data_IF_514272207939
#
_entry.id   IF_514272207939
#
_cell.length_a   1.000
_cell.length_b   1.000
_cell.length_c   1.000
_cell.angle_alpha   90.00
_cell.angle_beta   90.00
_cell.angle_gamma   90.00
#
_symmetry.space_group_name_H-M   'P 1'
#
loop_
_entity.id
_entity.type
_entity.pdbx_description
1 polymer ?
#
# COMPACT_ATOMS: atom_id res chain seq x y z
N UNK A 1 4.65 -42.56 81.23
CA UNK A 1 4.24 -42.01 80.07
C UNK A 1 3.82 -40.34 80.14
N UNK A 2 4.41 -39.43 79.98
CA UNK A 2 4.51 -38.37 79.45
C UNK A 2 5.39 -37.97 78.34
N UNK A 3 4.87 -36.88 77.58
CA UNK A 3 5.21 -35.82 76.46
C UNK A 3 3.98 -35.86 75.89
N UNK A 4 3.10 -34.38 75.72
CA UNK A 4 3.40 -33.03 75.57
C UNK A 4 4.20 -32.62 74.24
N UNK A 5 2.68 -32.16 73.74
CA UNK A 5 2.44 -30.89 73.22
C UNK A 5 3.39 -30.73 71.74
N UNK A 6 2.36 -30.65 70.64
CA UNK A 6 2.52 -29.89 69.47
C UNK A 6 3.55 -28.81 69.10
N UNK A 7 4.16 -29.07 67.75
CA UNK A 7 4.81 -27.23 67.22
C UNK A 7 4.40 -28.04 65.62
N UNK A 8 4.00 -26.62 65.02
CA UNK A 8 3.50 -26.62 63.91
C UNK A 8 5.30 -26.33 62.64
N UNK A 9 4.95 -26.72 61.40
CA UNK A 9 5.59 -25.96 60.04
C UNK A 9 5.29 -26.39 58.57
N UNK A 10 5.10 -25.19 57.75
CA UNK A 10 4.63 -25.59 56.52
C UNK A 10 4.93 -26.24 55.47
N UNK A 11 3.69 -27.08 54.64
CA UNK A 11 4.37 -27.33 53.53
C UNK A 11 5.65 -26.63 52.35
N UNK A 12 6.54 -26.71 52.13
CA UNK A 12 7.31 -25.88 51.03
C UNK A 12 7.07 -26.42 49.87
N UNK A 13 6.24 -25.68 48.85
CA UNK A 13 5.93 -25.16 47.56
C UNK A 13 6.73 -25.05 47.05
N UNK A 14 7.44 -25.55 45.68
CA UNK A 14 8.72 -26.01 45.29
C UNK A 14 8.21 -24.95 43.52
N UNK A 15 8.34 -23.74 43.54
CA UNK A 15 7.63 -22.47 42.79
C UNK A 15 9.34 -22.66 41.50
N UNK A 16 8.91 -23.57 40.33
CA UNK A 16 9.23 -23.54 39.31
C UNK A 16 9.72 -22.15 38.52
N UNK A 17 10.41 -21.20 38.30
CA UNK A 17 10.39 -19.94 37.52
C UNK A 17 10.43 -20.62 36.51
N UNK A 18 9.60 -20.74 35.66
CA UNK A 18 9.88 -20.71 33.33
C UNK A 18 10.51 -19.19 33.59
N UNK A 19 11.41 -19.15 33.27
CA UNK A 19 12.23 -17.88 32.28
C UNK A 19 11.42 -17.77 30.91
N UNK A 20 10.01 -17.20 30.97
CA UNK A 20 9.74 -16.37 29.55
C UNK A 20 10.78 -15.78 29.07
N UNK A 21 11.65 -15.97 27.65
CA UNK A 21 12.06 -15.16 27.46
C UNK A 21 11.58 -14.42 26.52
N UNK A 22 11.28 -13.10 26.86
CA UNK A 22 10.85 -12.59 26.08
C UNK A 22 11.46 -12.33 24.74
N UNK A 23 11.42 -12.63 23.64
CA UNK A 23 12.08 -12.93 22.03
C UNK A 23 11.58 -11.11 22.02
N UNK A 24 12.50 -9.95 21.65
CA UNK A 24 11.66 -8.74 21.23
C UNK A 24 11.38 -9.23 19.51
N UNK A 25 9.80 -8.78 19.21
CA UNK A 25 9.62 -9.03 18.09
C UNK A 25 10.26 -8.04 16.82
N UNK A 26 10.83 -8.20 16.35
CA UNK A 26 11.77 -7.29 15.31
C UNK A 26 11.31 -8.07 14.09
N UNK A 27 9.85 -7.07 13.63
CA UNK A 27 8.92 -7.16 13.19
C UNK A 27 8.34 -6.11 12.82
N UNK A 28 8.98 -4.68 11.94
CA UNK A 28 7.89 -3.25 11.91
C UNK A 28 9.23 -2.48 11.38
N UNK A 29 10.50 -2.90 11.10
CA UNK A 29 11.03 -1.35 9.91
C UNK A 29 10.87 -1.82 8.46
N UNK A 30 10.82 -3.03 8.36
CA UNK A 30 11.26 -3.16 6.87
C UNK A 30 9.83 -3.06 5.79
N UNK A 31 8.47 -3.69 6.27
CA UNK A 31 7.26 -3.34 5.97
C UNK A 31 6.84 -2.33 5.27
N UNK A 32 7.07 -1.22 6.71
CA UNK A 32 6.78 0.03 6.99
C UNK A 32 7.40 1.21 6.28
N UNK A 33 8.59 0.31 5.71
CA UNK A 33 9.30 1.48 4.47
C UNK A 33 9.05 0.88 2.98
N UNK A 34 8.92 -0.31 2.86
CA UNK A 34 8.11 -0.83 1.61
C UNK A 34 6.84 -0.28 1.42
N UNK A 35 6.16 -0.14 2.38
CA UNK A 35 4.47 0.69 2.22
C UNK A 35 5.11 1.71 1.50
N UNK A 36 5.51 2.90 2.21
CA UNK A 36 5.87 3.62 1.91
C UNK A 36 6.44 4.03 0.46
N UNK A 37 7.75 2.73 0.57
CA UNK A 37 8.14 2.73 -0.98
C UNK A 37 6.84 2.82 -1.76
N UNK A 38 6.06 2.31 -1.81
CA UNK A 38 5.02 1.75 -3.00
C UNK A 38 3.91 2.97 -3.17
N UNK A 39 4.12 3.16 -2.20
CA UNK A 39 2.65 4.80 -2.22
C UNK A 39 3.69 6.02 -2.80
N UNK A 40 5.33 6.00 -2.54
CA UNK A 40 6.16 6.77 -3.45
C UNK A 40 5.83 6.60 -4.69
N UNK A 41 6.37 4.89 -5.18
CA UNK A 41 6.01 4.96 -6.38
C UNK A 41 4.88 5.25 -7.45
N UNK A 42 3.85 4.91 -6.50
CA UNK A 42 2.15 4.84 -7.17
C UNK A 42 1.99 6.69 -7.12
N UNK A 43 2.19 7.42 -6.52
CA UNK A 43 2.10 8.56 -6.79
C UNK A 43 2.79 9.14 -7.58
N UNK A 44 4.42 9.27 -7.81
CA UNK A 44 5.01 9.37 -8.91
C UNK A 44 4.56 8.71 -10.27
N UNK A 45 4.33 7.31 -10.65
CA UNK A 45 3.42 7.15 -11.54
C UNK A 45 2.67 7.81 -12.26
N UNK A 46 1.53 8.19 -11.14
CA UNK A 46 0.01 8.83 -11.27
C UNK A 46 0.09 10.23 -11.78
N UNK A 47 0.82 11.08 -10.99
CA UNK A 47 1.30 12.25 -11.54
C UNK A 47 2.18 12.89 -12.77
N UNK A 48 3.21 11.58 -12.77
CA UNK A 48 3.98 11.89 -14.09
C UNK A 48 2.92 11.46 -15.29
N UNK A 49 1.86 10.67 -15.29
CA UNK A 49 1.06 10.00 -16.40
C UNK A 49 -0.18 11.24 -16.50
N UNK A 50 -0.33 11.59 -15.60
CA UNK A 50 -1.62 12.74 -15.41
C UNK A 50 -0.69 13.99 -15.84
N UNK A 51 0.37 14.41 -15.65
CA UNK A 51 1.13 15.53 -16.20
C UNK A 51 1.13 15.45 -17.63
N UNK A 52 1.32 14.35 -17.89
CA UNK A 52 2.06 13.90 -19.56
C UNK A 52 0.56 14.05 -20.36
N UNK A 53 -0.20 13.36 -19.68
CA UNK A 53 -1.65 13.35 -20.75
C UNK A 53 -2.06 14.75 -21.15
N UNK A 54 -1.79 15.73 -19.92
CA UNK A 54 -2.38 16.87 -19.65
C UNK A 54 -1.41 17.94 -20.86
N UNK A 55 -0.43 17.63 -20.72
CA UNK A 55 0.82 18.91 -21.27
C UNK A 55 1.60 18.12 -22.37
N UNK A 56 1.54 16.60 -22.69
CA UNK A 56 2.44 16.38 -23.36
C UNK A 56 4.07 16.19 -23.23
N UNK A 57 4.31 16.60 -21.87
CA UNK A 57 5.63 16.91 -21.20
C UNK A 57 5.75 16.15 -19.94
N UNK A 58 7.36 15.41 -19.48
CA UNK A 58 7.48 15.11 -18.44
C UNK A 58 8.49 16.42 -17.58
N UNK A 59 7.02 17.20 -16.97
CA UNK A 59 7.58 18.03 -16.31
C UNK A 59 8.52 17.43 -15.20
N UNK A 60 8.52 17.05 -14.54
CA UNK A 60 9.96 16.11 -13.50
C UNK A 60 10.15 15.54 -14.15
N UNK A 61 10.98 14.94 -15.02
CA UNK A 61 12.09 14.43 -16.16
C UNK A 61 13.02 14.05 -15.37
N UNK A 62 13.58 12.82 -14.93
CA UNK A 62 14.10 11.88 -13.96
C UNK A 62 15.44 12.25 -14.41
N UNK A 63 15.74 12.26 -15.53
CA UNK A 63 16.98 12.39 -16.62
C UNK A 63 16.41 11.28 -17.98
N UNK A 64 15.31 10.78 -18.07
CA UNK A 64 15.12 10.29 -19.43
C UNK A 64 15.51 11.25 -20.66
N UNK A 65 16.08 10.56 -21.55
CA UNK A 65 16.60 11.07 -23.26
C UNK A 65 15.58 11.04 -23.77
N UNK A 66 15.53 11.25 -25.23
CA UNK A 66 14.14 11.39 -26.42
C UNK A 66 14.34 9.73 -26.74
N UNK A 67 15.17 8.71 -27.11
CA UNK A 67 15.43 7.40 -27.01
C UNK A 67 14.95 6.62 -26.54
N UNK A 68 14.79 6.69 -25.04
CA UNK A 68 14.12 5.78 -24.20
C UNK A 68 12.59 6.38 -23.80
N UNK A 69 12.30 7.72 -24.13
CA UNK A 69 10.95 8.26 -23.96
C UNK A 69 9.76 7.30 -23.78
N UNK A 70 9.76 6.59 -24.77
CA UNK A 70 8.53 5.92 -24.94
C UNK A 70 8.99 4.86 -24.44
N UNK A 71 9.46 4.29 -24.16
CA UNK A 71 9.67 3.33 -23.29
C UNK A 71 9.68 3.25 -21.81
N UNK A 72 10.02 4.74 -22.01
CA UNK A 72 9.80 5.14 -20.02
C UNK A 72 8.22 5.00 -19.98
N UNK A 73 7.12 5.70 -20.64
CA UNK A 73 5.86 5.91 -20.73
C UNK A 73 4.75 4.88 -20.53
N UNK A 74 5.42 3.69 -21.51
CA UNK A 74 4.97 2.57 -21.71
C UNK A 74 5.23 1.61 -20.51
N UNK A 75 6.47 1.86 -19.47
CA UNK A 75 6.66 1.07 -18.38
C UNK A 75 6.05 1.59 -17.45
N UNK A 76 5.51 3.27 -17.18
CA UNK A 76 4.91 3.58 -16.33
C UNK A 76 3.28 3.08 -16.20
N UNK A 77 2.70 3.58 -17.47
CA UNK A 77 1.47 2.82 -17.94
C UNK A 77 1.28 1.50 -17.34
N UNK A 78 2.51 0.44 -17.66
CA UNK A 78 2.50 -0.96 -16.59
C UNK A 78 1.99 -1.44 -15.47
N UNK A 79 3.12 -0.36 -14.64
CA UNK A 79 3.06 -0.40 -13.67
C UNK A 79 1.72 0.43 -13.05
N UNK A 80 1.26 1.28 -13.31
CA UNK A 80 0.05 2.48 -13.24
C UNK A 80 -0.57 1.41 -12.78
N UNK A 81 -1.19 0.62 -14.04
CA UNK A 81 -2.37 -0.47 -14.09
C UNK A 81 -2.03 -1.99 -13.32
N UNK A 82 -0.73 -2.47 -12.88
CA UNK A 82 -1.09 -2.99 -11.84
C UNK A 82 -1.10 -2.55 -10.37
N UNK A 83 -0.84 -1.18 -10.46
CA UNK A 83 -0.97 -1.07 -8.90
C UNK A 83 -2.67 -0.63 -9.01
N UNK A 84 -2.92 -0.26 -9.90
CA UNK A 84 -4.23 0.27 -9.84
C UNK A 84 -5.00 -0.64 -10.37
N UNK A 85 -5.57 -2.09 -10.69
CA UNK A 85 -6.10 -2.98 -11.07
C UNK A 85 -7.38 -3.14 -10.53
N UNK A 86 -7.26 -3.11 -8.99
CA UNK A 86 -8.66 -3.42 -8.76
C UNK A 86 -9.51 -2.32 -7.85
N UNK A 87 -9.00 -0.67 -8.42
CA UNK A 87 -9.61 0.16 -8.13
C UNK A 87 -9.43 1.16 -9.75
N UNK A 88 -8.98 1.14 -10.60
CA UNK A 88 -9.48 1.61 -11.60
C UNK A 88 -10.75 1.77 -12.17
N UNK A 89 -11.05 3.00 -13.51
CA UNK A 89 -12.14 3.10 -13.95
C UNK A 89 -13.02 1.52 -14.46
N UNK A 90 -12.13 0.88 -15.48
CA UNK A 90 -12.60 -0.29 -15.45
C UNK A 90 -12.78 -1.48 -14.42
N UNK A 91 -12.57 -1.34 -13.16
CA UNK A 91 -12.65 -2.72 -12.16
C UNK A 91 -13.85 -3.04 -11.55
N UNK A 92 -14.33 -4.24 -10.66
CA UNK A 92 -15.17 -4.66 -10.57
C UNK A 92 -15.87 -3.53 -9.84
N UNK A 93 -14.77 -3.03 -8.73
CA UNK A 93 -15.59 -1.84 -7.83
C UNK A 93 -15.90 -0.61 -8.32
N UNK A 94 -15.43 -0.07 -9.61
CA UNK A 94 -16.13 1.27 -10.08
C UNK A 94 -17.28 0.79 -11.44
N UNK A 95 -17.35 -0.43 -11.86
CA UNK A 95 -18.32 -1.35 -12.39
C UNK A 95 -19.53 -0.66 -11.05
N UNK A 96 -19.47 -1.79 -10.46
CA UNK A 96 -20.54 -1.55 -9.60
C UNK A 96 -20.89 -0.15 -8.41
N UNK A 97 -20.02 0.55 -8.43
CA UNK A 97 -20.08 2.09 -7.89
C UNK A 97 -21.30 2.66 -8.98
N UNK A 98 -20.71 2.77 -10.89
CA UNK A 98 -21.31 3.73 -11.11
C UNK A 98 -22.97 2.78 -11.69
N UNK A 99 -22.82 1.45 -11.63
CA UNK A 99 -23.93 0.75 -12.62
C UNK A 99 -25.54 1.79 -11.89
N UNK A 100 -26.48 2.31 -12.94
CA UNK A 100 -27.53 2.62 -12.36
C UNK A 100 -28.43 2.37 -11.70
N UNK A 101 -28.44 0.92 -11.91
CA UNK A 101 -29.54 0.32 -11.04
C UNK A 101 -29.11 -0.05 -9.12
N UNK A 102 -27.78 0.47 -8.96
CA UNK A 102 -27.54 0.71 -7.49
C UNK A 102 -27.51 2.16 -6.78
N UNK A 103 -28.43 3.40 -7.65
CA UNK A 103 -28.56 4.34 -7.40
C UNK A 103 -29.86 4.33 -6.31
N UNK A 104 -30.23 3.26 -6.18
CA UNK A 104 -31.21 2.96 -4.68
C UNK A 104 -30.77 3.21 -3.19
N UNK A 105 -29.43 2.91 -3.27
CA UNK A 105 -28.63 2.52 -2.10
C UNK A 105 -28.08 4.50 -1.65
N UNK A 106 -27.66 4.97 -0.69
CA UNK A 106 -26.95 6.33 -0.54
C UNK A 106 -25.64 5.76 -0.78
N UNK A 107 -25.31 6.89 -1.36
CA UNK A 107 -23.45 7.61 -1.56
C UNK A 107 -22.62 5.99 -0.75
N UNK A 108 -22.96 6.53 0.40
CA UNK A 108 -22.42 5.50 1.10
C UNK A 108 -22.37 3.99 1.49
N UNK A 109 -23.43 3.52 1.26
CA UNK A 109 -23.77 2.38 1.17
C UNK A 109 -23.27 1.87 -0.11
N UNK A 110 -23.20 2.65 -1.37
CA UNK A 110 -22.69 2.07 -2.37
C UNK A 110 -21.14 2.03 -2.43
N UNK A 111 -20.30 2.99 -1.82
CA UNK A 111 -18.89 3.14 -1.73
C UNK A 111 -18.33 2.23 -0.70
N UNK A 112 -19.34 2.13 0.07
CA UNK A 112 -18.55 0.76 1.54
C UNK A 112 -19.14 -0.84 0.84
N UNK A 113 -20.15 -1.04 -0.57
CA UNK A 113 -19.88 -2.24 -1.23
C UNK A 113 -19.01 -2.16 -2.19
N UNK A 114 -18.73 -1.11 -2.28
CA UNK A 114 -17.41 -1.12 -3.60
C UNK A 114 -16.29 -1.41 -2.99
N UNK A 115 -15.87 -1.11 -2.11
CA UNK A 115 -14.67 -1.74 -1.08
C UNK A 115 -14.59 -2.97 -0.90
N UNK A 116 -15.68 -3.61 -1.24
CA UNK A 116 -16.15 -5.18 -0.73
C UNK A 116 -14.96 -6.30 -1.93
N UNK A 117 -15.30 -5.12 -2.87
CA UNK A 117 -14.27 -5.92 -4.41
C UNK A 117 -12.80 -5.88 -4.51
N UNK A 118 -12.36 -4.54 -3.27
CA UNK A 118 -11.14 -4.91 -3.39
C UNK A 118 -10.22 -6.10 -2.12
N UNK A 119 -9.30 -6.69 -2.61
CA UNK A 119 -8.56 -7.64 -2.09
C UNK A 119 -8.64 -6.96 0.05
N UNK A 120 -8.66 -8.22 0.58
CA UNK A 120 -8.28 -8.02 2.38
C UNK A 120 -6.93 -6.99 2.38
N UNK A 121 -6.84 -6.26 3.09
CA UNK A 121 -6.11 -4.87 3.25
C UNK A 121 -4.46 -5.44 3.71
N UNK A 122 -4.36 -6.92 4.51
CA UNK A 122 -3.12 -7.11 3.84
C UNK A 122 -2.84 -7.71 2.51
N UNK A 123 -3.61 -8.32 2.04
CA UNK A 123 -3.28 -9.01 0.95
C UNK A 123 -2.71 -7.47 -0.71
N UNK A 124 -3.58 -6.42 -0.18
CA UNK A 124 -3.39 -5.59 -0.82
C UNK A 124 -1.82 -4.85 -0.63
N UNK A 125 -1.54 -4.70 0.52
CA UNK A 125 0.26 -4.42 1.00
C UNK A 125 1.02 -5.17 0.13
N UNK A 126 0.54 -6.83 0.52
CA UNK A 126 1.79 -7.61 -0.34
C UNK A 126 1.58 -7.61 -1.72
N UNK A 127 0.27 -6.97 -2.27
CA UNK A 127 0.42 -6.43 -4.01
C UNK A 127 1.35 -5.59 -4.22
N UNK A 128 1.17 -4.59 -3.17
CA UNK A 128 1.56 -3.32 -3.89
C UNK A 128 3.42 -3.06 -3.14
N UNK A 129 3.50 -3.77 -2.32
CA UNK A 129 5.13 -4.11 -2.54
C UNK A 129 5.50 -5.04 -3.21
N UNK A 130 5.14 -6.19 -3.64
CA UNK A 130 5.80 -6.46 -4.79
C UNK A 130 5.59 -6.06 -6.18
N UNK A 131 4.59 -4.68 -6.33
CA UNK A 131 4.33 -4.38 -7.53
C UNK A 131 5.79 -3.30 -7.74
N UNK A 132 5.97 -2.20 -6.61
CA UNK A 132 6.87 -1.46 -6.21
C UNK A 132 8.70 -2.56 -6.28
N UNK A 133 8.50 -3.44 -6.01
CA UNK A 133 9.89 -3.97 -6.09
C UNK A 133 10.02 -4.34 -7.04
N UNK A 134 9.20 -4.86 -8.57
CA UNK A 134 9.65 -5.28 -9.36
C UNK A 134 9.47 -3.91 -10.44
N UNK A 135 8.74 -3.04 -10.34
CA UNK A 135 8.93 -1.32 -10.87
C UNK A 135 10.41 -1.07 -10.58
N UNK A 136 10.90 -0.89 -9.21
CA UNK A 136 12.27 -0.57 -9.34
C UNK A 136 13.25 -1.21 -9.60
N UNK A 137 13.03 -2.55 -9.90
CA UNK A 137 13.90 -3.53 -10.58
C UNK A 137 14.16 -3.55 -11.84
N UNK A 138 12.74 -3.35 -12.96
CA UNK A 138 13.02 -3.11 -14.43
C UNK A 138 13.22 -1.43 -14.18
N UNK A 139 13.25 -0.45 -13.86
CA UNK A 139 13.49 0.29 -14.32
C UNK A 139 15.10 0.78 -13.88
N UNK A 140 15.64 0.03 -12.98
CA UNK A 140 17.17 -0.53 -12.57
C UNK A 140 17.92 -0.97 -13.94
N UNK A 141 17.06 -2.35 -14.36
CA UNK A 141 17.49 -3.06 -15.05
C UNK A 141 17.76 -2.03 -16.85
N UNK A 142 16.63 -1.71 -17.06
CA UNK A 142 16.36 -0.84 -18.44
C UNK A 142 16.94 0.29 -18.50
N UNK A 143 16.91 1.19 -17.61
CA UNK A 143 17.47 2.59 -17.80
C UNK A 143 18.41 2.74 -16.90
N UNK A 144 18.71 2.10 -15.46
CA UNK A 144 20.13 2.26 -15.25
C UNK A 144 19.70 2.53 -13.68
N UNK A 145 20.52 2.67 -13.03
CA UNK A 145 20.61 2.87 -10.96
C UNK A 145 20.34 4.36 -10.80
N UNK A 146 20.85 5.24 -11.96
CA UNK A 146 20.84 6.34 -12.12
C UNK A 146 19.23 7.20 -11.84
N UNK A 147 18.64 6.55 -12.98
CA UNK A 147 17.16 6.75 -13.21
C UNK A 147 16.48 6.47 -12.03
N UNK A 148 16.45 5.47 -11.55
CA UNK A 148 16.09 4.82 -10.17
C UNK A 148 16.27 6.05 -9.05
N UNK A 149 17.63 6.37 -9.14
CA UNK A 149 17.99 7.43 -8.11
C UNK A 149 17.42 8.57 -8.05
N UNK A 150 17.50 9.22 -9.10
CA UNK A 150 16.60 10.34 -9.68
C UNK A 150 15.12 10.14 -9.46
N UNK A 151 14.22 8.96 -9.33
CA UNK A 151 12.96 8.86 -9.48
C UNK A 151 13.22 8.93 -8.13
N UNK A 152 13.46 8.07 -7.24
CA UNK A 152 13.39 7.67 -5.72
C UNK A 152 13.60 9.26 -5.34
N UNK A 153 14.11 9.80 -5.50
CA UNK A 153 14.44 11.79 -5.49
C UNK A 153 13.10 12.56 -5.43
N UNK A 154 12.35 12.38 -6.99
CA UNK A 154 11.47 12.90 -7.19
C UNK A 154 9.99 12.44 -6.55
N UNK A 155 9.87 11.06 -5.97
CA UNK A 155 8.74 9.96 -5.24
C UNK A 155 9.02 11.40 -3.66
N UNK A 156 9.33 11.91 -3.31
CA UNK A 156 9.62 12.39 -2.49
C UNK A 156 8.49 14.29 -2.26
N UNK A 157 8.84 14.71 -3.08
CA UNK A 157 8.35 15.91 -4.32
C UNK A 157 7.14 15.84 -5.02
N UNK A 158 6.75 14.69 -4.96
CA UNK A 158 5.20 13.92 -6.18
C UNK A 158 4.27 13.75 -5.13
N UNK A 159 3.12 14.80 -5.60
CA UNK A 159 1.96 15.31 -5.04
C UNK A 159 0.50 15.14 -6.11
N UNK A 160 0.09 13.67 -6.13
CA UNK A 160 -1.47 13.16 -6.42
C UNK A 160 -2.35 12.93 -5.63
N UNK A 161 -3.32 13.24 -6.31
CA UNK A 161 -4.86 13.19 -5.30
C UNK A 161 -5.21 11.88 -5.84
N UNK A 162 -4.30 10.71 -6.44
CA UNK A 162 -4.51 9.46 -6.61
C UNK A 162 -3.64 8.76 -5.02
N UNK A 163 -4.30 7.99 -4.44
CA UNK A 163 -3.29 7.35 -3.30
C UNK A 163 -3.67 5.78 -3.23
N UNK A 164 -2.80 4.91 -2.91
CA UNK A 164 -3.20 3.82 -2.70
C UNK A 164 -4.31 2.94 -1.76
N UNK A 165 -5.61 2.51 -1.64
CA UNK A 165 -5.98 2.09 -0.69
C UNK A 165 -5.26 1.06 0.65
N UNK A 166 -4.24 1.71 1.20
CA UNK A 166 -3.72 0.87 2.25
C UNK A 166 -3.83 1.09 3.37
N UNK A 167 -5.01 1.77 4.17
CA UNK A 167 -5.77 1.72 5.36
C UNK A 167 -6.71 1.48 5.20
N UNK A 168 -7.38 1.35 6.43
CA UNK A 168 -8.79 1.01 6.67
C UNK A 168 -9.67 2.34 6.78
N UNK A 169 -9.84 2.93 5.08
CA UNK A 169 -10.59 4.45 4.75
C UNK A 169 -11.78 4.33 6.12
N UNK A 170 -12.38 5.77 6.44
CA UNK A 170 -13.55 6.06 7.15
C UNK A 170 -14.69 6.20 5.75
N UNK A 171 -15.53 6.50 6.43
CA UNK A 171 -17.24 6.70 5.31
C UNK A 171 -16.92 7.72 4.50
N UNK A 172 -15.83 8.98 4.86
CA UNK A 172 -15.50 10.04 4.21
C UNK A 172 -14.68 10.29 3.17
N UNK A 173 -13.45 9.22 3.66
CA UNK A 173 -12.68 9.22 2.80
C UNK A 173 -12.57 7.76 1.85
N UNK A 174 -13.63 6.75 1.87
CA UNK A 174 -13.83 5.52 0.83
C UNK A 174 -14.74 6.52 0.03
N UNK A 175 -15.65 7.51 0.23
CA UNK A 175 -16.60 7.89 -0.88
C UNK A 175 -15.58 9.10 -1.42
N UNK A 176 -14.48 9.58 -1.41
CA UNK A 176 -13.93 10.48 -1.44
C UNK A 176 -12.58 10.14 -2.60
N UNK A 177 -12.56 8.61 -2.03
CA UNK A 177 -12.07 7.62 -3.18
C UNK A 177 -12.16 7.09 -4.41
N UNK A 178 -13.71 6.05 -4.13
CA UNK A 178 -14.17 6.13 -5.06
C UNK A 178 -14.65 7.01 -6.25
N UNK A 179 -15.11 8.06 -5.68
CA UNK A 179 -15.46 9.17 -6.37
C UNK A 179 -14.08 9.66 -6.96
N UNK A 180 -13.27 9.55 -7.17
CA UNK A 180 -11.75 9.97 -7.52
C UNK A 180 -11.58 8.91 -8.80
N UNK A 181 -11.62 8.08 -7.97
CA UNK A 181 -10.81 6.73 -8.96
C UNK A 181 -11.96 6.16 -10.16
N UNK A 182 -13.10 6.59 -10.14
CA UNK A 182 -14.08 5.23 -10.85
C UNK A 182 -15.24 7.09 -11.97
N UNK A 183 -14.07 7.97 -11.59
CA UNK A 183 -14.66 9.01 -13.34
C UNK A 183 -14.68 8.65 -14.38
#
# INVERSE_FOLDING_TARGET
MKIIKLISAAPMFLLTFIAVVAQPITGTTEGANSIESAEGSFRYIASTLETFRETGRLVNNPGIDGSDFEAFIDLLNFYYDRFSNEFNPASAMCEFYRDPKNSRMTVKERAGLSFSFLRGLENRIELYTAVDEEFQMEIADEFGTFLLDNINALKAESLSDLQLPLSQFDEKASIAFVDSVCR
#
